data_IF_472271744411
#
_entry.id   IF_472271744411
#
_cell.length_a   1.000
_cell.length_b   1.000
_cell.length_c   1.000
_cell.angle_alpha   90.00
_cell.angle_beta   90.00
_cell.angle_gamma   90.00
#
_symmetry.space_group_name_H-M   'P 1'
#
loop_
_entity.id
_entity.type
_entity.pdbx_description
1 polymer ?
#
# COMPACT_ATOMS: atom_id res chain seq x y z
N UNK A 1 -21.20 33.44 -6.08
CA UNK A 1 -20.46 34.25 -6.58
C UNK A 1 -19.05 32.75 -7.10
N UNK A 2 -19.31 32.23 -7.92
CA UNK A 2 -18.79 31.88 -8.99
C UNK A 2 -17.56 31.64 -8.99
N UNK A 3 -17.85 30.26 -9.46
CA UNK A 3 -16.56 29.09 -9.47
C UNK A 3 -15.44 30.10 -10.10
N UNK A 4 -14.62 29.53 -9.74
CA UNK A 4 -12.74 30.20 -10.26
C UNK A 4 -12.83 29.19 -11.27
N UNK A 5 -12.13 29.24 -12.76
CA UNK A 5 -11.94 28.24 -13.41
C UNK A 5 -10.38 27.75 -13.16
N UNK A 6 -10.36 26.44 -13.16
CA UNK A 6 -9.22 25.82 -13.32
C UNK A 6 -7.96 26.50 -14.35
N UNK A 7 -7.31 26.98 -13.59
CA UNK A 7 -5.90 27.98 -14.31
C UNK A 7 -4.81 26.89 -14.19
N UNK A 8 -5.37 25.40 -15.23
CA UNK A 8 -3.57 24.80 -15.60
C UNK A 8 -4.24 24.44 -17.11
N UNK A 9 -4.33 25.03 -18.46
CA UNK A 9 -4.79 24.45 -19.45
C UNK A 9 -3.41 23.36 -20.22
N UNK A 10 -2.42 22.66 -19.01
CA UNK A 10 -2.36 21.20 -19.23
C UNK A 10 -3.41 20.24 -19.42
N UNK A 11 -3.92 20.18 -20.78
CA UNK A 11 -4.05 18.78 -21.64
C UNK A 11 -3.58 17.47 -20.09
N UNK A 12 -4.18 17.00 -19.50
CA UNK A 12 -3.74 15.62 -18.58
C UNK A 12 -3.84 14.77 -19.67
N UNK A 13 -2.93 14.11 -19.89
CA UNK A 13 -3.54 12.84 -20.89
C UNK A 13 -4.50 12.11 -19.63
N UNK A 14 -5.78 11.91 -20.30
CA UNK A 14 -6.54 10.84 -19.92
C UNK A 14 -5.40 9.74 -20.16
N UNK A 15 -5.33 9.01 -19.02
CA UNK A 15 -4.31 8.19 -18.96
C UNK A 15 -4.39 7.02 -19.76
N UNK A 16 -3.88 6.83 -21.37
CA UNK A 16 -4.10 6.18 -22.38
C UNK A 16 -3.03 4.60 -22.25
N UNK A 17 -4.10 3.41 -21.33
CA UNK A 17 -3.57 2.75 -20.80
C UNK A 17 -3.34 1.63 -22.12
N UNK A 18 -1.98 1.13 -22.10
CA UNK A 18 -1.49 0.33 -23.46
C UNK A 18 -2.28 -0.81 -23.61
N UNK A 19 -3.21 -0.80 -24.82
CA UNK A 19 -3.76 -2.46 -25.10
C UNK A 19 -2.37 -3.82 -25.67
N UNK A 20 -2.40 -4.55 -25.70
CA UNK A 20 -1.43 -5.81 -26.14
C UNK A 20 -2.52 -7.01 -26.53
N UNK A 21 -2.26 -7.24 -27.42
CA UNK A 21 -2.69 -8.42 -27.95
C UNK A 21 -2.08 -9.89 -28.01
N UNK A 22 -2.68 -10.90 -27.03
CA UNK A 22 -2.88 -11.85 -27.19
C UNK A 22 -3.07 -13.07 -28.38
N UNK A 23 -2.16 -13.63 -29.23
CA UNK A 23 -2.53 -14.27 -30.29
C UNK A 23 -2.40 -16.28 -29.91
N UNK A 24 -3.38 -16.76 -29.71
CA UNK A 24 -4.03 -18.37 -28.95
C UNK A 24 -4.37 -18.92 -30.15
N UNK A 25 -3.93 -20.50 -30.21
CA UNK A 25 -4.73 -21.30 -31.01
C UNK A 25 -6.37 -21.02 -31.08
N UNK A 26 -6.58 -20.44 -29.96
CA UNK A 26 -8.37 -20.49 -30.23
C UNK A 26 -9.33 -18.90 -30.18
N UNK A 27 -8.11 -17.75 -31.00
CA UNK A 27 -8.41 -16.63 -31.35
C UNK A 27 -7.56 -16.04 -30.70
N UNK A 28 -7.49 -14.13 -31.10
CA UNK A 28 -6.65 -13.43 -30.48
C UNK A 28 -7.53 -12.76 -29.09
N UNK A 29 -7.14 -12.29 -28.51
CA UNK A 29 -7.74 -11.49 -27.06
C UNK A 29 -6.92 -10.00 -26.98
N UNK A 30 -7.59 -8.82 -26.45
CA UNK A 30 -6.61 -7.58 -26.16
C UNK A 30 -6.81 -7.56 -24.62
N UNK A 31 -5.63 -7.46 -24.09
CA UNK A 31 -5.95 -7.01 -22.52
C UNK A 31 -5.00 -5.67 -22.18
N UNK A 32 -5.64 -4.92 -21.39
CA UNK A 32 -4.57 -4.03 -21.08
C UNK A 32 -3.06 -4.05 -19.97
N UNK A 33 -2.54 -3.80 -19.80
CA UNK A 33 -1.41 -3.85 -19.34
C UNK A 33 -0.88 -4.47 -17.86
N UNK A 34 -2.16 -3.85 -16.68
CA UNK A 34 -2.78 -4.61 -15.49
C UNK A 34 -3.36 -5.53 -15.64
N UNK A 35 -3.94 -6.01 -16.49
CA UNK A 35 -4.45 -7.20 -16.86
C UNK A 35 -3.75 -8.35 -17.03
N UNK A 36 -2.39 -7.76 -17.61
CA UNK A 36 -1.76 -9.21 -18.03
C UNK A 36 -0.86 -8.56 -16.73
N UNK A 37 -0.31 -8.19 -15.78
CA UNK A 37 0.22 -8.12 -14.42
C UNK A 37 -0.49 -8.48 -13.43
N UNK A 38 -2.11 -8.65 -13.72
CA UNK A 38 -3.02 -9.55 -12.34
C UNK A 38 -2.96 -10.91 -13.33
N UNK A 39 -3.04 -11.47 -14.42
CA UNK A 39 -2.89 -12.75 -14.75
C UNK A 39 -1.29 -13.36 -13.74
N UNK A 40 -0.20 -12.67 -13.98
CA UNK A 40 0.46 -13.03 -13.37
C UNK A 40 0.64 -12.68 -11.82
N UNK A 41 -0.12 -12.41 -11.15
CA UNK A 41 -0.67 -12.26 -9.65
C UNK A 41 -0.13 -10.94 -9.28
N UNK A 42 0.09 -10.32 -9.96
CA UNK A 42 0.75 -8.72 -9.85
C UNK A 42 -0.56 -7.75 -9.32
N UNK A 43 -0.55 -6.69 -8.23
CA UNK A 43 -1.76 -5.86 -8.05
C UNK A 43 -0.71 -4.92 -7.91
N UNK A 44 -1.26 -3.81 -8.50
CA UNK A 44 -0.97 -2.59 -8.88
C UNK A 44 -1.35 -1.47 -7.33
N UNK A 45 -0.86 -1.05 -6.71
CA UNK A 45 -1.67 -0.07 -5.44
C UNK A 45 -0.71 1.56 -6.14
N UNK A 46 -1.14 2.30 -7.09
CA UNK A 46 -0.34 3.41 -7.61
C UNK A 46 -1.10 4.75 -7.21
N UNK A 47 -1.72 4.59 -6.36
CA UNK A 47 -3.17 5.81 -6.26
C UNK A 47 -3.30 6.11 -4.71
N UNK A 48 -3.66 7.34 -4.35
CA UNK A 48 -3.97 7.91 -3.32
C UNK A 48 -5.12 6.68 -2.89
N UNK A 49 -4.83 6.13 -1.46
CA UNK A 49 -6.22 5.20 -0.58
C UNK A 49 -7.24 5.96 -0.94
N UNK A 50 -8.52 5.57 -1.08
CA UNK A 50 -10.39 5.42 -1.44
C UNK A 50 -10.61 4.28 -1.34
N UNK A 51 -11.65 4.60 -1.15
CA UNK A 51 -12.82 3.47 -1.08
C UNK A 51 -13.17 2.37 -2.62
N UNK A 52 -13.01 3.53 -3.78
CA UNK A 52 -13.14 2.67 -4.72
C UNK A 52 -12.03 2.10 -5.03
N UNK A 53 -10.23 2.73 -4.73
CA UNK A 53 -9.35 1.63 -5.05
C UNK A 53 -9.22 0.34 -3.97
N UNK A 54 -9.83 0.62 -3.30
CA UNK A 54 -9.83 -0.50 -1.92
C UNK A 54 -10.86 -1.68 -2.67
N UNK A 55 -12.12 -1.14 -2.93
CA UNK A 55 -13.10 -1.97 -3.68
C UNK A 55 -12.46 -2.83 -4.70
N UNK A 56 -11.50 -1.96 -5.61
CA UNK A 56 -10.71 -2.33 -6.82
C UNK A 56 -9.42 -3.40 -6.56
N UNK A 57 -8.87 -3.50 -5.03
CA UNK A 57 -7.77 -4.43 -4.83
C UNK A 57 -8.09 -5.53 -3.92
N UNK A 58 -9.30 -5.15 -2.93
CA UNK A 58 -10.24 -6.26 -2.58
C UNK A 58 -10.57 -7.08 -3.56
N UNK A 59 -11.56 -6.82 -4.68
CA UNK A 59 -11.82 -7.70 -5.48
C UNK A 59 -10.73 -8.71 -6.53
N UNK A 60 -9.42 -8.08 -6.84
CA UNK A 60 -8.35 -8.61 -7.05
C UNK A 60 -7.88 -10.23 -6.14
N UNK A 61 -7.80 -9.54 -4.90
CA UNK A 61 -7.25 -10.30 -3.99
C UNK A 61 -8.36 -11.64 -3.60
N UNK A 62 -9.42 -11.17 -3.87
CA UNK A 62 -10.40 -11.99 -3.84
C UNK A 62 -10.16 -13.28 -5.17
N UNK A 63 -10.38 -12.31 -6.37
CA UNK A 63 -10.12 -12.70 -7.41
C UNK A 63 -9.01 -13.90 -7.55
N UNK A 64 -8.26 -13.86 -7.30
CA UNK A 64 -6.42 -14.41 -6.97
C UNK A 64 -6.80 -15.39 -6.38
N UNK A 65 -7.18 -15.37 -4.97
CA UNK A 65 -7.09 -16.18 -4.09
C UNK A 65 -8.49 -17.67 -4.67
N UNK A 66 -9.05 -17.17 -5.52
CA UNK A 66 -9.99 -18.21 -5.93
C UNK A 66 -9.86 -18.99 -7.14
N UNK A 67 -8.90 -18.42 -7.71
CA UNK A 67 -7.65 -18.74 -9.27
C UNK A 67 -7.21 -20.08 -8.96
N UNK A 68 -6.42 -19.64 -7.60
CA UNK A 68 -4.85 -20.49 -7.30
C UNK A 68 -5.09 -20.43 -5.84
N UNK A 69 -5.01 -20.80 -4.26
CA UNK A 69 -4.95 -20.21 -2.90
C UNK A 69 -3.60 -20.73 -2.76
N UNK A 70 -2.81 -21.54 -3.47
CA UNK A 70 -1.75 -21.87 -2.88
C UNK A 70 -0.50 -20.64 -3.37
N UNK A 71 -1.02 -20.19 -4.45
CA UNK A 71 0.14 -19.11 -5.06
C UNK A 71 0.40 -17.59 -4.42
N UNK A 72 0.94 -17.68 -3.89
CA UNK A 72 1.50 -15.78 -3.97
C UNK A 72 0.96 -14.91 -4.65
N UNK A 73 0.45 -13.74 -3.60
CA UNK A 73 0.17 -12.77 -4.37
C UNK A 73 1.41 -11.79 -4.48
N UNK A 74 1.71 -10.84 -5.46
CA UNK A 74 2.56 -9.32 -5.02
C UNK A 74 1.63 -8.06 -5.37
N UNK A 75 1.53 -7.55 -4.47
CA UNK A 75 1.21 -6.03 -3.98
C UNK A 75 2.37 -4.97 -4.06
N UNK A 76 2.55 -4.60 -5.59
CA UNK A 76 3.20 -3.27 -5.67
C UNK A 76 2.60 -2.02 -5.35
N UNK A 77 3.52 -1.14 -4.24
CA UNK A 77 3.00 -0.32 -3.62
C UNK A 77 4.11 0.77 -4.08
N UNK A 78 3.22 2.15 -4.68
CA UNK A 78 3.66 3.43 -5.06
C UNK A 78 2.37 4.06 -4.40
N UNK A 79 1.99 4.49 -3.25
CA UNK A 79 1.62 5.26 -2.63
C UNK A 79 1.59 6.18 -1.65
N UNK A 80 0.25 7.30 -1.61
CA UNK A 80 1.12 8.42 -0.36
C UNK A 80 -0.13 8.33 0.94
N UNK A 81 -0.52 6.99 0.37
CA UNK A 81 -1.48 6.97 2.00
C UNK A 81 -3.06 6.72 1.56
N UNK A 82 -3.72 7.48 2.65
CA UNK A 82 -5.26 7.82 1.91
C UNK A 82 -6.50 7.20 3.68
N UNK A 83 -6.99 7.47 2.87
CA UNK A 83 -8.59 6.66 4.36
C UNK A 83 -8.06 5.32 4.85
N UNK A 84 -8.13 5.58 6.36
CA UNK A 84 -8.08 4.53 7.20
C UNK A 84 -8.92 3.15 7.14
N UNK A 85 -10.19 3.92 6.87
CA UNK A 85 -11.35 2.43 6.41
C UNK A 85 -11.22 2.10 5.63
N UNK A 86 -10.29 2.30 4.41
CA UNK A 86 -10.29 1.74 3.33
C UNK A 86 -9.07 0.99 3.23
N UNK A 87 -7.79 1.52 3.64
CA UNK A 87 -6.54 0.72 3.52
C UNK A 87 -6.76 -0.33 4.47
N UNK A 88 -7.69 -0.21 5.64
CA UNK A 88 -7.67 -1.39 6.90
C UNK A 88 -8.72 -2.45 6.20
N UNK A 89 -9.65 -2.27 5.09
CA UNK A 89 -10.50 -2.77 4.64
C UNK A 89 -9.31 -3.89 3.34
N UNK A 90 -8.38 -3.49 2.73
CA UNK A 90 -7.39 -4.15 2.18
C UNK A 90 -6.53 -4.81 3.21
N UNK A 91 -5.79 -4.20 4.51
CA UNK A 91 -5.36 -4.99 5.07
C UNK A 91 -5.97 -6.49 5.75
N UNK A 92 -6.76 -6.15 6.04
CA UNK A 92 -7.83 -7.41 6.78
C UNK A 92 -8.10 -8.20 5.98
N UNK A 93 -8.19 -8.33 4.06
CA UNK A 93 -8.34 -8.97 3.30
C UNK A 93 -7.03 -9.64 2.89
N UNK A 94 -6.15 -8.97 3.23
CA UNK A 94 -4.87 -9.63 2.73
C UNK A 94 -4.31 -11.13 3.81
N UNK A 95 -4.99 -10.36 5.05
CA UNK A 95 -5.09 -11.49 6.05
C UNK A 95 -5.73 -12.76 6.06
N UNK A 96 -7.07 -12.71 5.61
CA UNK A 96 -8.83 -13.27 5.02
C UNK A 96 -8.58 -14.54 4.07
N UNK A 97 -7.36 -14.31 3.26
CA UNK A 97 -7.49 -15.27 2.08
C UNK A 97 -6.22 -16.19 2.41
N UNK A 98 -5.98 -17.29 1.70
CA UNK A 98 -5.08 -18.33 2.02
C UNK A 98 -3.90 -17.64 1.53
N UNK A 99 -3.86 -17.30 0.55
CA UNK A 99 -2.50 -16.64 -0.61
C UNK A 99 -1.75 -16.00 -0.02
N UNK A 100 -0.46 -15.96 0.36
CA UNK A 100 0.74 -15.43 1.03
C UNK A 100 0.47 -14.16 0.30
N UNK A 101 0.38 -13.20 0.75
CA UNK A 101 0.53 -11.20 0.29
C UNK A 101 1.80 -11.19 0.45
N UNK A 102 2.60 -11.22 -0.57
CA UNK A 102 3.98 -10.25 -0.71
C UNK A 102 4.16 -8.85 -1.09
N UNK A 103 4.20 -8.24 -0.34
CA UNK A 103 4.33 -6.41 -1.16
C UNK A 103 5.66 -5.91 -0.87
N UNK A 104 5.81 -5.05 -1.95
CA UNK A 104 7.00 -4.48 -3.08
C UNK A 104 6.77 -2.72 -2.82
N UNK A 105 7.35 -2.16 -2.14
CA UNK A 105 7.57 -0.51 -2.05
C UNK A 105 8.32 -0.38 -3.46
N UNK A 106 7.65 0.39 -4.39
CA UNK A 106 8.39 0.83 -5.49
C UNK A 106 8.03 2.52 -5.75
N UNK A 107 8.79 2.82 -5.37
CA UNK A 107 8.90 4.62 -5.37
C UNK A 107 9.05 5.21 -3.83
N UNK A 108 7.35 5.22 -3.53
CA UNK A 108 6.95 5.45 -1.99
C UNK A 108 5.95 4.49 -1.61
N UNK A 109 5.87 4.59 0.12
CA UNK A 109 5.14 3.59 0.99
C UNK A 109 5.02 4.63 2.10
N UNK A 110 3.65 5.70 1.84
CA UNK A 110 3.65 6.87 2.97
C UNK A 110 2.42 6.40 3.84
N UNK A 111 1.83 6.79 4.99
CA UNK A 111 0.85 7.04 5.82
C UNK A 111 0.35 5.60 6.05
N UNK A 112 -0.80 5.10 5.23
CA UNK A 112 -1.67 4.20 5.01
C UNK A 112 -1.14 3.00 4.32
N UNK A 113 -0.27 3.22 3.04
CA UNK A 113 0.45 2.63 2.39
C UNK A 113 1.56 2.25 3.25
N UNK A 114 2.20 2.43 4.21
CA UNK A 114 3.02 1.86 5.15
C UNK A 114 3.08 0.67 5.46
N UNK A 115 1.29 0.91 6.59
CA UNK A 115 0.54 -0.13 7.26
C UNK A 115 0.37 -1.66 6.08
N UNK A 116 0.29 -1.20 5.04
CA UNK A 116 -0.03 -2.70 3.95
C UNK A 116 0.96 -2.15 3.82
N UNK A 117 1.98 -2.07 3.62
CA UNK A 117 4.16 -2.62 3.16
C UNK A 117 4.04 -3.53 4.47
N UNK A 118 4.05 -3.31 5.42
CA UNK A 118 4.57 -3.71 6.55
C UNK A 118 3.31 -5.15 7.42
N UNK A 119 2.28 -5.08 6.19
CA UNK A 119 1.07 -6.10 6.72
C UNK A 119 1.34 -7.13 5.39
N UNK A 120 2.58 -7.05 4.63
CA UNK A 120 2.40 -8.41 3.84
C UNK A 120 3.46 -9.41 4.52
N UNK A 121 3.27 -10.46 3.90
CA UNK A 121 3.70 -12.05 4.55
C UNK A 121 4.80 -12.15 4.99
N UNK A 122 5.34 -12.05 6.20
CA UNK A 122 6.27 -12.03 6.92
C UNK A 122 7.71 -13.13 6.22
N UNK A 123 8.84 -12.42 5.86
CA UNK A 123 9.83 -12.58 4.80
C UNK A 123 9.90 -12.34 3.32
N UNK A 124 8.65 -11.54 3.19
CA UNK A 124 8.24 -11.13 2.13
C UNK A 124 7.51 -9.51 1.77
N UNK A 125 7.77 -8.95 2.44
CA UNK A 125 7.93 -7.67 2.72
C UNK A 125 9.23 -6.79 1.70
N UNK A 126 9.13 -6.18 1.22
CA UNK A 126 10.55 -5.64 0.16
C UNK A 126 9.82 -4.36 -0.08
N UNK A 127 11.60 -3.38 -0.54
CA UNK A 127 11.71 -2.54 -1.11
C UNK A 127 12.65 -1.99 -1.73
N UNK A 128 12.43 -1.52 -2.95
CA UNK A 128 13.78 -0.93 -3.66
C UNK A 128 14.34 0.56 -3.70
N UNK A 129 15.81 -0.02 -4.02
CA UNK A 129 16.52 0.72 -3.09
C UNK A 129 16.81 2.07 -2.98
N UNK A 130 16.29 3.16 -3.85
CA UNK A 130 15.44 4.20 -3.98
C UNK A 130 14.20 4.85 -3.11
N UNK A 131 13.53 3.86 -2.40
CA UNK A 131 12.23 3.88 -2.07
C UNK A 131 12.10 4.57 -1.04
N UNK A 132 11.11 5.46 -0.51
CA UNK A 132 11.05 5.79 0.69
C UNK A 132 9.88 5.36 1.02
N UNK A 133 10.40 5.26 2.77
CA UNK A 133 8.49 4.78 3.13
C UNK A 133 8.78 5.94 4.42
N UNK A 134 7.38 6.04 4.70
CA UNK A 134 7.03 7.47 5.66
C UNK A 134 6.09 6.77 6.77
N UNK A 135 6.01 7.83 7.89
CA UNK A 135 4.74 7.10 8.39
C UNK A 135 4.54 8.76 9.73
N UNK A 136 3.55 8.71 9.78
CA UNK A 136 2.89 9.71 10.59
C UNK A 136 1.99 9.33 11.52
N UNK A 137 1.04 10.16 12.38
CA UNK A 137 -0.53 9.98 13.11
C UNK A 137 -1.52 10.29 12.43
N UNK A 138 -2.43 9.65 11.92
CA UNK A 138 -3.58 9.34 12.10
C UNK A 138 -3.87 11.36 12.18
N UNK A 139 -4.13 11.24 10.88
CA UNK A 139 -4.96 13.24 10.62
C UNK A 139 -6.81 12.71 10.42
N UNK A 140 -6.72 13.70 11.19
CA UNK A 140 -8.64 14.23 10.79
C UNK A 140 -8.98 15.56 11.28
N UNK A 141 -10.86 15.41 11.07
CA UNK A 141 -10.91 17.22 11.42
C UNK A 141 -12.52 16.58 11.97
N UNK A 142 -13.02 17.61 12.59
CA UNK A 142 -14.44 17.69 13.33
C UNK A 142 -14.75 18.93 13.26
N UNK A 143 -16.05 19.24 13.07
CA UNK A 143 -16.98 20.58 13.41
C UNK A 143 -18.44 20.31 13.20
N UNK A 144 -19.14 21.01 14.49
CA UNK A 144 -20.02 20.73 15.17
C UNK A 144 -20.53 21.29 16.25
N UNK A 145 -22.00 20.23 16.84
CA UNK A 145 -22.05 20.34 18.25
C UNK A 145 -20.46 19.89 19.30
N UNK A 146 -20.70 20.33 20.29
CA UNK A 146 -19.81 19.67 21.05
C UNK A 146 -19.37 18.23 21.50
N UNK A 147 -20.61 17.64 21.55
CA UNK A 147 -21.15 16.19 21.19
C UNK A 147 -19.85 15.58 20.10
N UNK A 148 -20.48 15.98 18.95
CA UNK A 148 -19.79 15.90 17.60
C UNK A 148 -18.44 15.78 17.74
N UNK A 149 -17.73 16.81 18.15
CA UNK A 149 -16.54 17.05 18.27
C UNK A 149 -16.01 15.75 19.03
N UNK A 150 -16.24 15.48 20.60
CA UNK A 150 -15.89 14.85 21.07
C UNK A 150 -16.18 13.47 20.43
N UNK A 151 -17.26 12.72 19.62
CA UNK A 151 -17.52 11.73 19.18
C UNK A 151 -16.16 11.35 18.23
N UNK A 152 -15.99 12.40 17.34
CA UNK A 152 -14.83 12.19 16.46
C UNK A 152 -13.48 12.09 16.92
N UNK A 153 -13.28 12.80 18.23
CA UNK A 153 -11.82 13.25 18.91
C UNK A 153 -11.69 11.75 18.91
N UNK A 154 -12.68 11.16 19.86
CA UNK A 154 -12.46 9.51 20.38
C UNK A 154 -11.82 8.68 18.68
N UNK A 155 -12.89 8.58 18.27
CA UNK A 155 -12.48 7.80 17.21
C UNK A 155 -11.07 8.06 16.24
N UNK A 156 -10.75 9.22 16.62
CA UNK A 156 -9.18 9.31 15.73
C UNK A 156 -8.39 8.83 16.63
N UNK A 157 -8.74 8.83 17.70
CA UNK A 157 -8.02 8.42 18.92
C UNK A 157 -8.02 6.92 19.34
N UNK A 158 -8.83 5.99 18.98
CA UNK A 158 -9.02 4.85 18.70
C UNK A 158 -8.16 4.38 17.52
N UNK A 159 -8.63 4.94 16.28
CA UNK A 159 -7.74 4.65 15.01
C UNK A 159 -6.15 4.75 15.68
N UNK A 160 -5.88 5.74 16.00
CA UNK A 160 -4.44 6.35 16.37
C UNK A 160 -3.92 4.70 17.07
N UNK A 161 -4.06 4.59 17.79
CA UNK A 161 -3.72 3.24 19.14
C UNK A 161 -4.07 2.10 17.75
N UNK A 162 -5.21 1.67 17.04
CA UNK A 162 -4.82 0.50 16.27
C UNK A 162 -4.28 0.80 15.31
N UNK A 163 -4.05 1.52 15.01
CA UNK A 163 -2.81 1.66 13.60
C UNK A 163 -1.00 1.14 14.72
N UNK A 164 -1.06 2.04 15.70
CA UNK A 164 0.13 1.83 15.91
C UNK A 164 0.40 0.67 16.60
N UNK A 165 -1.14 0.02 17.13
CA UNK A 165 -0.48 -1.95 17.81
C UNK A 165 -0.35 -2.59 16.12
N UNK A 166 -1.24 -2.18 15.12
CA UNK A 166 -0.55 -3.17 14.04
C UNK A 166 0.60 -3.33 13.34
N UNK A 167 1.28 -1.49 13.56
CA UNK A 167 2.41 -1.24 13.44
C UNK A 167 3.38 -2.11 14.33
N UNK A 168 3.52 -2.07 15.78
CA UNK A 168 3.87 -2.65 16.54
C UNK A 168 3.98 -3.90 16.56
N UNK A 169 2.91 -5.26 16.42
CA UNK A 169 2.71 -6.01 15.95
C UNK A 169 3.82 -6.33 14.57
N UNK A 170 3.45 -5.89 13.24
CA UNK A 170 4.26 -5.75 11.81
C UNK A 170 5.61 -6.20 12.03
N UNK A 171 6.06 -4.94 12.96
CA UNK A 171 7.71 -4.52 12.96
C UNK A 171 8.43 -4.66 14.66
N UNK A 172 7.93 -6.00 14.87
CA UNK A 172 8.35 -6.18 16.58
C UNK A 172 8.77 -4.87 17.32
N UNK A 173 8.95 -3.57 16.96
CA UNK A 173 9.05 -2.47 17.74
C UNK A 173 7.98 -2.63 19.08
N UNK A 174 8.23 -2.35 19.94
CA UNK A 174 7.37 -1.34 21.25
C UNK A 174 6.81 -0.59 20.62
N UNK A 175 5.14 -0.73 21.00
CA UNK A 175 4.54 0.40 21.05
C UNK A 175 4.73 2.08 21.43
N UNK A 176 5.53 1.76 22.50
CA UNK A 176 5.91 3.40 22.75
C UNK A 176 6.98 4.23 21.58
N UNK A 177 7.71 2.96 21.13
CA UNK A 177 8.56 3.67 20.00
C UNK A 177 7.86 3.79 18.89
N UNK A 178 6.88 3.15 18.42
CA UNK A 178 5.96 3.47 17.25
C UNK A 178 5.26 4.91 17.86
N UNK A 179 4.80 4.91 18.72
CA UNK A 179 4.10 5.89 19.31
C UNK A 179 4.91 7.40 19.53
N UNK A 180 5.79 7.39 19.73
CA UNK A 180 7.00 8.48 19.12
C UNK A 180 7.33 8.75 17.81
N UNK A 181 7.97 7.64 17.02
CA UNK A 181 8.44 7.64 15.70
C UNK A 181 7.41 8.14 14.82
N UNK A 182 5.96 7.87 15.20
CA UNK A 182 4.80 8.64 14.26
C UNK A 182 4.34 9.61 14.98
N UNK A 183 4.85 10.34 16.29
CA UNK A 183 4.12 11.03 16.39
C UNK A 183 4.08 12.52 15.35
N UNK A 184 5.30 12.77 14.73
CA UNK A 184 5.62 13.74 13.00
C UNK A 184 5.43 12.85 12.09
N UNK A 185 5.90 13.91 10.99
CA UNK A 185 6.39 12.92 9.74
C UNK A 185 7.70 12.50 9.72
N UNK A 186 8.32 11.27 9.64
CA UNK A 186 9.11 10.16 9.83
C UNK A 186 9.45 9.46 8.46
N UNK A 187 10.67 9.34 7.74
CA UNK A 187 10.78 9.47 7.00
C UNK A 187 11.86 8.46 6.87
N UNK A 188 11.51 7.53 6.14
CA UNK A 188 13.06 6.04 6.36
C UNK A 188 13.58 5.63 4.24
N UNK A 189 14.88 5.85 4.55
CA UNK A 189 15.47 5.00 3.69
C UNK A 189 15.15 3.66 3.47
N UNK A 190 15.22 2.93 1.92
CA UNK A 190 15.33 1.78 2.06
C UNK A 190 15.62 0.87 3.07
N UNK A 191 17.05 1.32 3.22
CA UNK A 191 18.10 0.49 4.89
C UNK A 191 17.44 0.61 5.95
N UNK A 192 16.83 1.90 6.40
CA UNK A 192 16.23 2.27 7.61
C UNK A 192 14.89 1.67 7.66
N UNK A 193 13.91 1.70 6.44
CA UNK A 193 12.78 0.34 6.57
C UNK A 193 13.19 -0.71 6.93
N UNK A 194 13.91 -1.44 6.64
CA UNK A 194 14.73 -2.71 6.90
C UNK A 194 15.33 -2.84 8.25
N UNK A 195 16.08 -1.75 8.26
CA UNK A 195 16.52 -1.66 9.87
C UNK A 195 15.71 -1.61 11.08
N UNK A 196 14.36 -1.03 10.64
CA UNK A 196 13.03 -0.59 11.63
C UNK A 196 12.12 -1.77 11.55
N UNK A 197 11.92 -2.78 10.41
CA UNK A 197 11.26 -4.12 10.07
C UNK A 197 10.29 -3.36 9.96
N UNK A 198 9.96 -2.38 9.00
CA UNK A 198 8.85 -2.61 8.39
C UNK A 198 8.59 -3.47 7.08
N UNK A 199 9.64 -3.43 6.51
CA UNK A 199 10.11 -4.69 5.26
C UNK A 199 11.33 -5.60 5.53
N UNK A 200 11.27 -6.58 4.75
CA UNK A 200 12.10 -7.74 5.43
C UNK A 200 13.50 -7.59 4.64
N UNK A 201 13.68 -6.92 2.82
CA UNK A 201 14.41 -6.95 2.13
C UNK A 201 14.78 -5.70 1.69
N UNK A 202 15.63 -5.46 1.20
CA UNK A 202 15.65 -4.39 -0.48
C UNK A 202 16.01 -5.26 -1.44
N UNK A 203 15.28 -5.48 -2.47
CA UNK A 203 15.05 -5.74 -4.23
C UNK A 203 15.94 -5.07 -4.64
N UNK A 204 17.07 -5.82 -5.42
CA UNK A 204 17.72 -5.27 -6.82
C UNK A 204 19.13 -3.98 -6.20
N UNK A 205 18.98 -4.51 -4.81
CA UNK A 205 20.53 -4.29 -4.89
C UNK A 205 21.72 -5.27 -5.04
N UNK A 206 22.50 -5.11 -5.88
CA UNK A 206 23.24 -6.26 -6.48
C UNK A 206 23.78 -6.55 -4.81
N UNK A 207 23.21 -7.61 -4.42
CA UNK A 207 24.89 -8.44 -4.11
C UNK A 207 25.96 -8.10 -4.65
N UNK A 208 26.67 -7.76 -4.01
CA UNK A 208 28.24 -7.70 -4.18
C UNK A 208 28.27 -9.09 -4.08
N UNK A 209 28.55 -10.06 -5.35
CA UNK A 209 29.05 -11.68 -5.20
C UNK A 209 30.46 -10.94 -4.27
N UNK A 210 30.02 -12.04 -3.53
CA UNK A 210 31.46 -12.08 -2.53
C UNK A 210 31.89 -13.64 -3.09
N UNK A 211 32.56 -13.01 -4.12
CA UNK A 211 33.60 -13.80 -5.22
C UNK A 211 34.77 -13.55 -4.38
N UNK A 212 35.29 -14.44 -3.35
CA UNK A 212 36.35 -14.41 -2.39
C UNK A 212 36.20 -15.97 -2.23
N UNK A 213 37.17 -16.67 -3.28
CA UNK A 213 38.02 -17.72 -3.68
C UNK A 213 38.28 -18.45 -2.56
#
# INVERSE_FOLDING_TARGET
MQDLPNASGLFVPQSMVPMVIETSPRGERAFDIYSLLLKERIIFLGTPINDQVANLIIAQLLFLEREDPDKGINLYINSPGGVISAGLAIYDTMHLIKSEVSTICIGMAASMATILLSGGEKGKRYVLPNSTVHMHQPMGGAQGQATDIEIAAREIIRLQDKIRTILSENTGQTYDKIARDTDRDYYLTAEQAVEYSLVDEILGSAQAEEDDS
#
